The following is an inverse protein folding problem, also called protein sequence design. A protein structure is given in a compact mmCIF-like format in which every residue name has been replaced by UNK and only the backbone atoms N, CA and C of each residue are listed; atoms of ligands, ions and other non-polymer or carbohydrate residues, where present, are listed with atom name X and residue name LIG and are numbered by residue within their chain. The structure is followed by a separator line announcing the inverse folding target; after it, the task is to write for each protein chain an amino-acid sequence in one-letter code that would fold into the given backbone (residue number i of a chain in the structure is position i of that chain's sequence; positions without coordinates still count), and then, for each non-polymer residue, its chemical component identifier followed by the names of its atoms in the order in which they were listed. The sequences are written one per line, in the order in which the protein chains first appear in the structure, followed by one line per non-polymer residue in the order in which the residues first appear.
data_IF_000981862504
#
_entry.id   IF_000981862504
#
_cell.length_a   1.000
_cell.length_b   1.000
_cell.length_c   1.000
_cell.angle_alpha   90.00
_cell.angle_beta   90.00
_cell.angle_gamma   90.00
#
_symmetry.space_group_name_H-M   'P 1'
#
loop_
_entity.id
_entity.type
_entity.pdbx_description
1 polymer ?
#
# COMPACT_ATOMS: atom_id res chain seq x y z
N UNK A 1 31.54 19.41 11.47
CA UNK A 1 30.64 19.09 11.87
C UNK A 1 29.65 18.59 13.12
N UNK A 2 28.61 18.96 12.98
CA UNK A 2 27.80 19.16 14.37
C UNK A 2 27.04 17.19 14.75
N UNK A 3 27.62 16.94 16.02
CA UNK A 3 27.71 15.39 16.57
C UNK A 3 26.00 14.96 15.40
N UNK A 4 26.12 13.86 14.92
CA UNK A 4 24.53 13.38 14.20
C UNK A 4 24.15 12.89 15.65
N UNK A 5 22.83 13.14 16.43
CA UNK A 5 22.40 12.53 17.53
C UNK A 5 22.09 11.36 16.90
N UNK A 6 21.90 10.57 15.48
CA UNK A 6 21.51 9.53 15.36
C UNK A 6 22.82 8.45 14.20
N UNK A 7 23.00 7.76 14.36
CA UNK A 7 22.86 7.01 13.18
C UNK A 7 21.87 7.04 12.31
N UNK A 8 22.68 7.27 10.46
CA UNK A 8 21.79 7.48 9.67
C UNK A 8 22.32 6.75 8.21
N UNK A 9 21.14 6.86 7.34
CA UNK A 9 22.05 6.82 5.69
C UNK A 9 21.05 7.59 4.98
N UNK A 10 21.17 7.68 4.07
CA UNK A 10 20.74 8.83 2.69
C UNK A 10 20.74 8.17 1.58
N UNK A 11 19.85 7.71 1.20
CA UNK A 11 19.36 7.27 0.08
C UNK A 11 18.60 7.70 -1.15
N UNK A 12 19.71 8.38 -1.63
CA UNK A 12 19.37 8.93 -3.14
C UNK A 12 18.60 8.14 -4.56
N UNK A 13 17.48 8.11 -4.73
CA UNK A 13 16.96 7.62 -5.87
C UNK A 13 16.20 8.34 -6.87
N UNK A 14 17.57 7.81 -7.64
CA UNK A 14 16.86 8.69 -9.15
C UNK A 14 16.13 8.30 -10.01
N UNK A 15 15.26 9.26 -10.71
CA UNK A 15 14.25 8.84 -11.43
C UNK A 15 14.49 9.50 -13.10
N UNK A 16 15.72 8.83 -13.47
CA UNK A 16 16.36 8.74 -14.43
C UNK A 16 16.05 10.44 -15.05
N UNK A 17 16.59 10.98 -14.04
CA UNK A 17 17.54 12.31 -14.18
C UNK A 17 18.22 12.61 -15.80
N UNK A 18 17.76 13.66 -16.30
CA UNK A 18 18.87 13.95 -17.89
C UNK A 18 19.88 14.18 -17.73
N UNK A 19 20.63 14.93 -16.55
CA UNK A 19 21.53 16.00 -16.11
C UNK A 19 22.57 15.26 -15.25
N UNK A 20 23.68 15.21 -14.63
CA UNK A 20 24.96 14.92 -13.98
C UNK A 20 24.82 14.64 -12.57
N UNK A 21 22.93 14.24 -12.12
CA UNK A 21 22.90 14.30 -11.10
C UNK A 21 23.50 12.68 -10.66
N UNK A 22 23.76 11.82 -11.79
CA UNK A 22 23.82 10.18 -11.32
C UNK A 22 25.46 10.45 -11.35
N UNK A 23 26.24 11.45 -11.63
CA UNK A 23 27.36 11.27 -11.70
C UNK A 23 27.99 11.93 -10.09
N UNK A 24 27.20 13.14 -9.95
CA UNK A 24 27.33 13.90 -8.96
C UNK A 24 26.88 13.42 -7.38
N UNK A 25 25.64 12.39 -7.43
CA UNK A 25 25.62 11.37 -6.45
C UNK A 25 27.09 10.16 -6.61
N UNK A 26 27.51 9.54 -7.18
CA UNK A 26 28.50 9.17 -7.50
C UNK A 26 29.69 9.66 -6.27
N UNK A 27 29.50 10.66 -6.86
CA UNK A 27 30.86 11.13 -6.11
C UNK A 27 30.63 11.33 -4.37
N UNK A 28 29.44 11.78 -4.43
CA UNK A 28 29.31 11.57 -2.79
C UNK A 28 29.60 10.42 -2.13
N UNK A 29 29.19 9.63 -2.51
CA UNK A 29 29.11 7.79 -2.25
C UNK A 29 30.81 7.84 -2.16
N UNK A 30 31.38 8.20 -2.68
CA UNK A 30 33.27 7.69 -2.57
C UNK A 30 33.89 7.96 -1.11
N UNK A 31 32.92 9.60 -1.09
CA UNK A 31 33.09 10.41 0.22
C UNK A 31 32.22 9.84 1.58
N UNK A 32 31.51 9.53 1.33
CA UNK A 32 30.42 8.72 2.81
C UNK A 32 29.83 7.56 2.35
N UNK A 33 30.50 6.84 3.29
CA UNK A 33 29.42 5.27 3.26
C UNK A 33 28.37 5.40 3.64
N UNK A 34 27.64 6.38 4.17
CA UNK A 34 26.17 6.33 4.96
C UNK A 34 25.07 6.41 3.55
N UNK A 35 25.71 7.29 2.44
CA UNK A 35 25.16 7.10 1.01
C UNK A 35 24.79 6.04 0.19
N UNK A 36 23.57 6.12 -0.29
CA UNK A 36 23.09 4.83 -1.28
C UNK A 36 22.38 5.50 -2.20
N UNK A 37 22.96 4.78 -3.99
CA UNK A 37 21.93 4.93 -4.92
C UNK A 37 21.06 4.21 -5.42
N UNK A 38 19.73 4.77 -5.88
CA UNK A 38 19.30 3.79 -7.14
C UNK A 38 18.43 4.54 -8.08
N UNK A 39 18.56 4.42 -9.18
CA UNK A 39 18.62 4.73 -10.55
C UNK A 39 17.77 4.34 -11.42
N UNK A 40 16.68 4.81 -11.71
CA UNK A 40 15.37 4.32 -12.79
C UNK A 40 15.84 4.39 -14.23
N UNK A 41 15.82 3.31 -15.10
CA UNK A 41 16.17 3.40 -16.47
C UNK A 41 15.49 4.02 -16.84
N UNK A 42 14.39 4.41 -16.77
CA UNK A 42 13.45 5.62 -17.11
C UNK A 42 12.32 6.42 -16.15
N UNK A 43 12.07 7.59 -16.57
CA UNK A 43 11.10 8.08 -15.92
C UNK A 43 9.91 7.59 -14.90
N UNK A 44 10.08 7.21 -13.58
CA UNK A 44 8.35 6.59 -13.60
C UNK A 44 7.90 7.60 -12.44
N UNK A 45 8.14 8.66 -12.00
CA UNK A 45 7.65 9.61 -11.71
C UNK A 45 8.18 9.62 -9.90
N UNK A 46 7.50 10.89 -9.34
CA UNK A 46 8.18 10.78 -7.90
C UNK A 46 7.66 10.07 -6.82
N UNK A 47 6.26 9.35 -7.14
CA UNK A 47 5.57 8.62 -5.73
C UNK A 47 6.00 7.08 -6.32
N UNK A 48 6.30 6.76 -7.44
CA UNK A 48 7.32 5.48 -7.53
C UNK A 48 8.55 5.47 -6.83
N UNK A 49 9.05 6.57 -7.86
CA UNK A 49 10.88 6.99 -7.00
C UNK A 49 10.66 6.74 -5.06
N UNK A 50 9.51 7.49 -4.65
CA UNK A 50 9.63 7.48 -3.17
C UNK A 50 9.49 5.66 -2.50
N UNK A 51 8.19 4.93 -3.33
CA UNK A 51 8.28 3.89 -2.96
C UNK A 51 9.58 3.07 -2.73
N UNK A 52 10.38 3.29 -4.13
CA UNK A 52 11.57 2.11 -4.45
C UNK A 52 12.48 3.03 -2.82
N UNK A 53 12.52 3.92 -2.50
CA UNK A 53 12.84 4.52 -1.37
C UNK A 53 12.78 3.93 -0.14
N UNK A 54 11.66 4.03 -0.04
CA UNK A 54 10.81 3.08 0.78
C UNK A 54 11.25 1.29 1.17
N UNK A 55 11.35 0.88 0.27
CA UNK A 55 11.92 -0.29 -0.20
C UNK A 55 12.80 -0.77 0.48
N UNK A 56 14.12 -0.17 0.07
CA UNK A 56 15.45 -0.26 0.07
C UNK A 56 15.81 0.30 1.63
N UNK A 57 14.97 1.40 1.89
CA UNK A 57 15.72 1.50 3.32
C UNK A 57 15.49 0.41 4.56
N UNK A 58 16.24 0.69 5.70
CA UNK A 58 16.63 0.20 6.57
C UNK A 58 16.44 0.66 8.08
N UNK A 59 16.22 1.73 8.29
CA UNK A 59 16.23 2.42 9.21
C UNK A 59 14.80 1.83 10.06
N UNK A 60 15.12 2.25 11.46
CA UNK A 60 13.68 2.59 12.25
C UNK A 60 12.63 3.38 12.25
N UNK A 61 13.70 4.64 11.52
CA UNK A 61 12.67 5.79 11.27
C UNK A 61 12.87 6.32 9.85
N UNK A 62 12.10 6.17 8.92
CA UNK A 62 12.18 6.97 7.97
C UNK A 62 11.46 8.28 7.47
N UNK A 63 12.61 9.03 6.55
CA UNK A 63 12.22 10.17 6.52
C UNK A 63 12.48 10.53 4.78
N UNK A 64 11.23 10.67 4.00
CA UNK A 64 10.94 11.39 2.60
C UNK A 64 11.07 12.72 2.61
N UNK A 65 12.09 13.56 1.72
CA UNK A 65 12.55 14.75 1.49
C UNK A 65 12.49 14.70 0.12
N UNK A 66 12.12 16.07 -0.61
CA UNK A 66 12.27 16.76 -1.62
C UNK A 66 13.99 17.42 -1.94
N UNK A 67 14.46 16.70 -2.62
CA UNK A 67 16.13 17.57 -3.14
C UNK A 67 15.68 18.90 -3.57
N UNK A 68 14.51 19.11 -3.55
CA UNK A 68 14.59 20.82 -4.61
C UNK A 68 14.84 21.85 -3.89
N UNK A 69 14.77 21.87 -2.54
CA UNK A 69 16.08 22.54 -1.23
C UNK A 69 14.91 23.67 -0.74
N UNK A 70 13.22 23.07 -0.86
CA UNK A 70 11.83 23.97 -0.07
C UNK A 70 11.91 23.38 0.80
N UNK A 71 12.45 22.06 1.52
CA UNK A 71 12.18 21.52 2.82
C UNK A 71 13.47 21.60 3.43
N UNK A 72 14.14 22.33 4.17
CA UNK A 72 15.07 22.14 4.70
C UNK A 72 15.42 20.92 6.02
N UNK A 73 16.18 20.37 5.57
CA UNK A 73 16.74 19.29 6.30
C UNK A 73 17.05 19.56 8.27
N UNK A 74 17.10 21.08 8.60
CA UNK A 74 16.88 21.09 9.99
C UNK A 74 15.74 21.06 10.40
N UNK A 75 14.54 20.73 9.95
CA UNK A 75 12.85 20.44 10.05
C UNK A 75 12.70 18.91 10.42
N UNK A 76 13.96 18.13 10.37
CA UNK A 76 13.79 16.44 10.06
C UNK A 76 14.11 16.09 11.83
N UNK A 77 15.31 16.56 12.89
CA UNK A 77 14.64 16.52 13.89
C UNK A 77 13.58 16.50 14.92
N UNK A 78 12.56 18.00 14.24
CA UNK A 78 11.36 18.12 14.59
C UNK A 78 10.13 17.16 14.35
N UNK A 79 10.22 16.53 13.08
CA UNK A 79 9.43 15.41 12.69
C UNK A 79 9.42 14.23 13.47
N UNK A 80 10.94 13.71 13.86
CA UNK A 80 11.34 12.66 14.45
C UNK A 80 10.91 12.80 16.23
N UNK A 81 11.07 14.20 16.81
CA UNK A 81 10.14 14.03 17.60
C UNK A 81 9.11 14.36 18.49
N UNK A 82 8.41 14.07 17.20
CA UNK A 82 6.78 13.76 17.34
C UNK A 82 6.31 12.93 16.59
N UNK A 83 7.21 11.66 16.03
CA UNK A 83 7.49 10.54 15.68
C UNK A 83 6.85 9.81 17.17
N UNK A 84 6.01 9.73 17.56
CA UNK A 84 5.88 9.13 19.18
C UNK A 84 4.93 8.39 19.34
N UNK A 85 4.58 7.13 20.26
CA UNK A 85 2.92 6.85 19.93
C UNK A 85 1.68 7.81 20.97
N UNK A 86 0.94 7.53 19.63
CA UNK A 86 0.25 6.87 18.95
C UNK A 86 0.38 7.10 17.93
N UNK A 87 1.55 8.03 17.35
CA UNK A 87 1.29 8.43 16.03
C UNK A 87 2.83 7.61 14.74
N UNK A 88 2.36 6.80 14.31
CA UNK A 88 3.54 6.13 12.89
C UNK A 88 3.72 6.66 11.45
N UNK A 89 3.26 8.05 11.62
CA UNK A 89 3.47 8.78 10.68
C UNK A 89 3.36 10.43 11.37
N UNK A 90 4.20 11.39 10.49
CA UNK A 90 4.42 13.07 10.95
C UNK A 90 4.60 13.58 9.60
N UNK A 91 3.65 14.22 9.71
CA UNK A 91 3.80 15.35 7.63
C UNK A 91 3.89 16.49 8.35
N UNK A 92 5.33 16.80 7.41
CA UNK A 92 5.55 18.44 6.97
C UNK A 92 4.38 19.66 7.21
N UNK A 93 3.65 19.72 7.75
CA UNK A 93 2.42 20.54 7.47
C UNK A 93 2.95 21.66 6.98
N UNK A 94 2.57 22.28 5.44
CA UNK A 94 2.85 23.86 5.23
C UNK A 94 2.06 24.79 5.80
N UNK A 95 2.73 25.57 6.31
CA UNK A 95 2.15 26.96 6.32
C UNK A 95 2.94 28.17 5.37
N UNK A 96 1.46 28.96 5.19
CA UNK A 96 1.80 30.04 4.22
C UNK A 96 0.76 29.89 2.63
N UNK A 97 0.80 31.57 1.91
CA UNK A 97 -0.46 31.58 1.24
C UNK A 97 0.76 31.61 -0.25
N UNK A 98 1.08 30.84 -0.76
CA UNK A 98 1.78 30.10 -1.82
C UNK A 98 1.06 29.95 -3.05
N UNK A 99 0.36 29.90 -3.57
CA UNK A 99 -0.52 29.60 -4.70
C UNK A 99 -1.46 30.93 -5.19
N UNK A 100 -1.87 31.10 -6.96
CA UNK A 100 -2.85 31.97 -6.88
C UNK A 100 -4.16 31.55 -6.74
N UNK A 101 -5.18 32.08 -6.82
CA UNK A 101 -6.62 31.94 -6.11
C UNK A 101 -7.45 30.71 -7.43
N UNK A 102 -7.25 30.53 -8.27
CA UNK A 102 -7.87 29.62 -9.15
C UNK A 102 -7.19 28.21 -9.05
N UNK A 103 -5.55 27.97 -8.89
CA UNK A 103 -5.18 26.68 -8.58
C UNK A 103 -5.09 26.45 -7.36
N UNK A 104 -5.90 26.95 -6.27
CA UNK A 104 -6.35 26.69 -4.59
C UNK A 104 -7.48 25.94 -4.89
N UNK A 105 -8.47 26.29 -5.80
CA UNK A 105 -9.77 25.02 -5.41
C UNK A 105 -9.62 23.92 -5.76
N UNK A 106 -8.94 23.19 -7.19
CA UNK A 106 -9.23 21.97 -7.25
C UNK A 106 -8.63 21.23 -6.29
N UNK A 107 -6.85 21.82 -5.77
CA UNK A 107 -6.10 21.15 -5.14
C UNK A 107 -6.61 21.24 -3.29
N UNK A 108 -7.64 22.12 -2.85
CA UNK A 108 -8.56 22.35 -2.08
C UNK A 108 -9.11 21.30 -1.86
N UNK A 109 -9.64 20.97 -3.10
CA UNK A 109 -11.16 19.78 -2.84
C UNK A 109 -10.24 18.61 -2.92
N UNK A 110 -9.32 18.35 -3.80
CA UNK A 110 -8.48 17.31 -3.54
C UNK A 110 -8.34 17.08 -2.15
N UNK A 111 -7.27 17.81 -1.23
CA UNK A 111 -7.07 17.38 -0.41
C UNK A 111 -7.86 17.28 0.52
N UNK A 112 -8.81 18.06 1.02
CA UNK A 112 -10.24 17.66 1.77
C UNK A 112 -10.77 16.41 1.46
N UNK A 113 -11.23 16.23 0.22
CA UNK A 113 -11.81 14.23 -0.13
C UNK A 113 -10.50 13.41 0.66
N UNK A 114 -9.27 13.88 0.48
CA UNK A 114 -8.05 12.60 0.82
C UNK A 114 -7.62 12.54 2.14
N UNK A 115 -8.11 13.87 2.79
CA UNK A 115 -7.79 14.01 3.73
C UNK A 115 -9.09 13.02 5.34
N UNK A 116 -10.20 13.29 4.13
CA UNK A 116 -11.53 12.90 5.08
C UNK A 116 -11.76 11.12 4.54
N UNK A 117 -11.17 10.26 3.40
CA UNK A 117 -10.96 9.41 3.24
C UNK A 117 -9.82 8.71 3.68
N UNK A 118 -8.68 8.89 3.90
CA UNK A 118 -7.48 8.56 4.31
C UNK A 118 -7.44 8.91 5.56
N UNK A 119 -8.25 9.51 6.41
CA UNK A 119 -8.17 9.88 7.99
C UNK A 119 -6.35 10.93 7.84
N UNK A 120 -6.16 11.45 6.95
CA UNK A 120 -4.94 12.25 7.01
C UNK A 120 -4.92 13.52 7.24
N UNK A 121 -3.97 14.49 7.77
CA UNK A 121 -4.15 15.70 8.13
C UNK A 121 -3.96 16.52 6.64
N UNK A 122 -4.78 17.44 6.24
CA UNK A 122 -5.34 18.55 5.35
C UNK A 122 -4.16 19.26 4.68
N UNK A 123 -3.12 19.12 5.71
CA UNK A 123 -1.64 19.76 4.99
C UNK A 123 -0.41 18.73 4.98
N UNK A 124 -1.07 17.20 5.06
CA UNK A 124 -0.11 16.27 4.30
C UNK A 124 0.27 16.35 3.12
N UNK A 125 1.62 16.38 2.95
CA UNK A 125 2.69 16.17 1.87
C UNK A 125 3.60 15.15 1.90
N UNK A 126 4.61 14.96 0.53
CA UNK A 126 5.63 13.93 0.72
C UNK A 126 6.85 14.04 1.71
N UNK A 127 7.03 15.12 2.20
CA UNK A 127 7.45 15.52 3.34
C UNK A 127 7.47 15.22 4.58
N UNK A 128 7.59 13.40 5.17
CA UNK A 128 7.07 12.76 5.86
C UNK A 128 8.40 11.94 6.82
N UNK A 129 8.01 11.71 8.12
CA UNK A 129 8.66 11.27 8.43
C UNK A 129 7.90 9.73 9.30
N UNK A 130 7.72 8.69 9.18
CA UNK A 130 7.49 7.62 9.57
C UNK A 130 8.43 6.63 10.34
N UNK A 131 7.64 6.11 10.95
CA UNK A 131 7.88 4.54 11.94
C UNK A 131 8.06 3.51 10.59
N UNK A 132 9.35 2.68 10.97
CA UNK A 132 9.58 0.75 10.23
C UNK A 132 7.77 0.40 10.20
N UNK A 133 6.74 0.30 11.04
CA UNK A 133 5.54 -0.03 11.82
C UNK A 133 4.84 0.10 9.93
N UNK A 134 4.84 2.01 10.29
CA UNK A 134 3.88 2.58 8.93
C UNK A 134 4.58 1.94 7.34
N UNK A 135 5.93 2.04 7.26
CA UNK A 135 6.76 2.07 5.99
C UNK A 135 6.10 0.33 6.14
N UNK A 136 5.90 -0.80 6.72
CA UNK A 136 5.76 -2.23 6.28
C UNK A 136 4.11 -2.24 6.01
N UNK A 137 3.28 -1.66 7.11
CA UNK A 137 2.22 -1.62 6.93
C UNK A 137 1.75 -0.88 5.35
N UNK A 138 2.53 0.23 4.90
CA UNK A 138 2.20 0.65 3.65
C UNK A 138 2.43 -0.04 2.21
N UNK A 139 4.04 -0.97 2.85
CA UNK A 139 4.27 -2.09 1.64
C UNK A 139 3.12 -2.82 1.03
N UNK A 140 2.41 -3.72 1.87
CA UNK A 140 1.23 -4.17 1.83
C UNK A 140 -0.28 -3.82 0.94
N UNK A 141 0.32 -2.32 0.65
CA UNK A 141 -1.27 -1.80 -0.19
C UNK A 141 -0.42 -1.87 -1.61
N UNK A 142 -1.63 -2.54 -2.62
CA UNK A 142 -1.24 -2.16 -3.92
C UNK A 142 -2.23 -1.67 -4.64
N UNK A 143 -1.22 -0.33 -5.16
CA UNK A 143 -1.99 0.95 -5.39
C UNK A 143 -1.38 0.85 -7.05
N UNK A 144 -1.92 0.63 -8.26
CA UNK A 144 -1.70 0.08 -9.50
C UNK A 144 -0.62 1.68 -9.72
N UNK A 145 -1.28 3.18 -9.15
CA UNK A 145 -0.65 4.50 -9.46
C UNK A 145 -0.67 5.08 -8.24
N UNK A 146 0.64 4.87 -8.00
CA UNK A 146 0.94 4.99 -6.10
C UNK A 146 1.04 6.97 -5.95
N UNK A 147 0.21 6.59 -5.37
CA UNK A 147 0.18 7.75 -4.18
C UNK A 147 0.56 7.88 -2.71
N UNK A 148 1.60 8.15 -2.25
CA UNK A 148 1.94 7.65 -1.32
C UNK A 148 1.58 8.54 0.32
N UNK A 149 1.39 9.75 -0.42
CA UNK A 149 0.46 10.25 0.85
C UNK A 149 -1.21 9.44 1.37
N UNK A 150 -2.00 8.87 -0.04
CA UNK A 150 -2.72 8.26 0.01
C UNK A 150 -2.58 7.01 0.71
N UNK A 151 -1.44 6.13 0.33
CA UNK A 151 -1.16 5.27 0.95
C UNK A 151 -0.86 5.00 2.35
N UNK A 152 -0.13 6.40 2.96
CA UNK A 152 0.27 6.20 4.53
C UNK A 152 -1.35 5.87 5.30
N UNK A 153 -2.24 7.05 4.78
CA UNK A 153 -3.48 7.05 5.16
C UNK A 153 -4.70 5.91 5.13
N UNK A 154 -4.31 5.16 3.79
CA UNK A 154 -5.18 3.40 3.87
C UNK A 154 -4.30 2.54 5.06
N UNK A 155 -3.18 2.91 5.54
CA UNK A 155 -3.25 1.80 6.61
C UNK A 155 -3.92 1.54 7.54
N UNK A 156 -4.56 2.74 7.86
CA UNK A 156 -5.07 3.20 9.10
C UNK A 156 -4.53 3.57 10.23
N UNK A 157 -3.21 3.28 10.47
CA UNK A 157 -2.37 3.66 11.56
C UNK A 157 -2.39 5.31 11.66
N UNK A 158 -2.36 5.73 12.72
CA UNK A 158 -2.35 7.04 13.27
C UNK A 158 -1.18 8.27 12.57
N UNK A 159 -1.79 8.78 12.38
CA UNK A 159 -0.52 10.04 11.65
C UNK A 159 -0.97 11.62 12.12
N UNK A 160 -0.18 12.45 12.54
CA UNK A 160 0.01 13.83 12.65
C UNK A 160 0.77 14.70 11.82
N UNK A 161 0.78 16.07 12.03
CA UNK A 161 1.76 16.89 11.04
C UNK A 161 1.77 18.17 12.42
N UNK A 162 2.77 18.64 12.23
CA UNK A 162 3.90 19.19 12.25
C UNK A 162 3.84 21.03 11.69
N UNK A 163 3.56 21.91 11.70
CA UNK A 163 3.76 23.43 10.86
C UNK A 163 4.66 23.57 11.06
N UNK A 164 5.56 23.30 9.46
CA UNK A 164 6.78 24.26 9.17
C UNK A 164 6.56 25.00 8.00
N UNK A 165 7.40 26.22 7.54
CA UNK A 165 7.50 27.31 7.10
C UNK A 165 8.23 26.88 5.65
N UNK A 166 7.98 27.14 4.48
CA UNK A 166 8.72 26.47 3.36
C UNK A 166 9.40 27.97 3.00
N UNK A 167 10.82 28.03 2.59
CA UNK A 167 11.19 28.93 1.51
C UNK A 167 10.89 28.97 0.12
N UNK A 168 10.54 29.94 -0.44
CA UNK A 168 10.30 30.29 -1.55
C UNK A 168 11.16 29.26 -2.82
N UNK A 169 11.02 28.54 -3.54
CA UNK A 169 12.00 27.59 -4.95
C UNK A 169 12.78 28.49 -4.80
N UNK A 170 14.00 28.80 -4.75
CA UNK A 170 15.38 29.10 -5.55
C UNK A 170 15.35 29.42 -6.82
N UNK A 171 15.35 27.60 -7.77
CA UNK A 171 15.48 27.97 -9.07
C UNK A 171 14.58 26.67 -9.35
N UNK A 172 13.67 26.92 -11.00
CA UNK A 172 13.55 25.66 -11.40
C UNK A 172 11.46 25.94 -11.62
N UNK A 173 11.13 25.19 -12.46
CA UNK A 173 10.02 25.37 -13.16
C UNK A 173 9.22 24.08 -12.51
N UNK A 174 7.73 24.66 -12.57
CA UNK A 174 6.77 23.41 -12.32
C UNK A 174 6.87 22.30 -12.96
N UNK A 175 7.40 20.75 -12.61
CA UNK A 175 7.22 19.97 -14.14
C UNK A 175 5.96 19.66 -14.07
N UNK A 176 5.36 20.17 -12.94
CA UNK A 176 3.84 19.52 -13.14
C UNK A 176 2.23 20.40 -13.46
N UNK A 177 2.06 20.22 -15.05
CA UNK A 177 0.72 20.91 -15.71
C UNK A 177 -0.27 20.85 -14.51
N UNK A 178 -1.58 21.44 -15.00
CA UNK A 178 -2.70 21.93 -13.95
C UNK A 178 -3.65 20.65 -14.50
N UNK A 179 -3.54 20.45 -15.51
CA UNK A 179 -4.36 19.44 -16.18
C UNK A 179 -3.63 17.69 -15.41
N UNK A 180 -2.22 17.61 -15.57
CA UNK A 180 -1.56 16.28 -15.07
C UNK A 180 -2.04 16.07 -13.56
N UNK A 181 -2.10 17.11 -12.96
CA UNK A 181 -3.08 17.56 -11.25
C UNK A 181 -3.93 17.05 -11.20
N UNK A 182 -4.91 17.30 -12.20
CA UNK A 182 -6.30 17.16 -12.35
C UNK A 182 -6.41 15.46 -12.21
N UNK A 183 -6.03 14.93 -13.73
CA UNK A 183 -5.94 13.52 -13.82
C UNK A 183 -5.26 12.75 -12.31
N UNK A 184 -3.99 12.90 -12.08
CA UNK A 184 -3.78 12.41 -10.51
C UNK A 184 -4.77 12.53 -9.59
N UNK A 185 -4.93 13.37 -9.34
CA UNK A 185 -6.10 13.83 -8.22
C UNK A 185 -7.39 12.67 -8.31
N UNK A 186 -8.27 12.64 -9.37
CA UNK A 186 -9.37 12.13 -10.01
C UNK A 186 -8.84 10.24 -9.58
N UNK A 187 -7.69 9.89 -10.32
CA UNK A 187 -7.11 8.46 -10.49
C UNK A 187 -6.57 8.01 -8.76
N UNK A 188 -6.21 9.34 -8.23
CA UNK A 188 -6.34 8.66 -6.78
C UNK A 188 -7.48 8.44 -6.11
N UNK A 189 -8.41 9.42 -6.04
CA UNK A 189 -9.48 9.05 -5.17
C UNK A 189 -10.49 7.99 -5.40
N UNK A 190 -10.52 7.54 -7.03
CA UNK A 190 -10.65 6.54 -6.96
C UNK A 190 -10.36 5.40 -7.04
N UNK A 191 -8.60 4.89 -6.95
CA UNK A 191 -8.03 3.57 -6.40
C UNK A 191 -8.65 3.60 -5.13
N UNK A 192 -8.40 5.03 -4.11
CA UNK A 192 -8.53 4.92 -2.78
C UNK A 192 -10.07 4.21 -2.64
N UNK A 193 -11.54 4.61 -3.18
CA UNK A 193 -12.71 4.39 -3.12
C UNK A 193 -12.46 2.69 -3.45
N UNK A 194 -11.69 2.13 -4.44
CA UNK A 194 -11.96 1.10 -4.78
C UNK A 194 -11.27 0.04 -3.78
N UNK A 195 -9.75 0.51 -3.14
CA UNK A 195 -9.46 -0.31 -2.15
C UNK A 195 -10.10 -0.39 -0.95
N UNK A 196 -10.58 0.70 -0.76
CA UNK A 196 -12.02 0.97 0.57
C UNK A 196 -13.39 0.09 0.34
N UNK A 197 -13.54 0.04 -0.74
CA UNK A 197 -14.83 -1.19 -0.93
C UNK A 197 -14.17 -2.39 -1.43
N UNK A 198 -13.16 -2.77 -1.36
CA UNK A 198 -12.00 -4.06 -1.42
C UNK A 198 -12.61 -4.56 -0.01
N UNK A 199 -11.58 -3.75 0.82
CA UNK A 199 -11.70 -3.77 2.50
C UNK A 199 -13.19 -4.21 3.07
N UNK A 200 -13.64 -3.38 3.06
CA UNK A 200 -15.66 -3.41 2.90
C UNK A 200 -15.90 -4.75 2.67
N UNK A 201 -15.68 -4.94 1.57
CA UNK A 201 -16.76 -6.28 1.34
C UNK A 201 -15.75 -7.44 1.89
N UNK A 202 -14.36 -7.74 1.99
CA UNK A 202 -13.85 -8.69 2.75
C UNK A 202 -14.18 -8.37 4.42
N UNK A 203 -14.62 -7.62 5.12
CA UNK A 203 -15.35 -7.25 6.32
C UNK A 203 -16.59 -7.83 6.52
N UNK A 204 -17.74 -7.57 5.33
CA UNK A 204 -18.81 -8.11 5.25
C UNK A 204 -18.71 -9.88 4.89
N UNK A 205 -17.88 -10.23 4.20
CA UNK A 205 -17.76 -11.48 3.84
C UNK A 205 -17.68 -12.39 5.34
N UNK A 206 -16.21 -11.94 6.14
CA UNK A 206 -15.93 -12.47 7.22
C UNK A 206 -17.25 -11.99 8.17
N UNK A 207 -17.81 -11.28 8.12
CA UNK A 207 -19.19 -11.11 9.18
C UNK A 207 -20.18 -11.93 8.78
N UNK A 208 -20.60 -12.27 7.92
CA UNK A 208 -21.55 -13.55 7.31
C UNK A 208 -21.36 -14.45 7.53
N UNK A 209 -20.07 -15.04 7.55
CA UNK A 209 -19.74 -16.20 7.61
C UNK A 209 -19.44 -16.27 9.35
N UNK A 210 -19.03 -15.59 9.93
CA UNK A 210 -18.99 -15.72 11.65
C UNK A 210 -19.77 -15.55 12.12
N UNK A 211 -21.36 -14.71 11.81
CA UNK A 211 -22.58 -14.36 12.29
C UNK A 211 -23.33 -15.90 11.45
N UNK A 212 -23.01 -16.13 10.45
CA UNK A 212 -23.95 -17.60 10.27
C UNK A 212 -23.34 -18.64 11.40
N UNK A 213 -23.81 -18.91 12.08
CA UNK A 213 -23.56 -20.37 13.43
C UNK A 213 -23.82 -21.18 12.94
N UNK A 214 -22.81 -21.48 12.01
CA UNK A 214 -22.99 -22.67 11.00
C UNK A 214 -21.70 -23.68 11.86
N UNK A 215 -22.38 -24.15 13.44
CA UNK A 215 -21.60 -25.42 14.22
C UNK A 215 -22.39 -26.49 13.73
N UNK A 216 -22.88 -26.67 13.11
CA UNK A 216 -23.05 -27.89 11.95
C UNK A 216 -23.48 -27.19 10.27
N UNK A 217 -22.25 -27.47 9.18
CA UNK A 217 -22.63 -28.11 7.89
C UNK A 217 -22.93 -28.72 7.55
N UNK A 218 -23.10 -30.07 7.95
CA UNK A 218 -23.90 -31.23 7.44
C UNK A 218 -25.54 -30.61 8.41
N UNK A 219 -26.21 -30.47 7.10
CA UNK A 219 -27.52 -31.36 7.67
C UNK A 219 -27.03 -32.85 6.87
N UNK A 220 -27.41 -33.46 8.20
CA UNK A 220 -27.41 -34.80 7.91
C UNK A 220 -28.29 -35.11 6.70
N UNK A 221 -28.96 -34.67 6.08
CA UNK A 221 -29.86 -34.57 4.60
C UNK A 221 -28.95 -33.57 4.00
N UNK A 222 -28.48 -33.35 2.82
CA UNK A 222 -27.95 -32.85 1.68
C UNK A 222 -29.66 -32.69 0.94
N UNK A 223 -29.81 -31.65 0.73
CA UNK A 223 -31.02 -31.33 -0.20
C UNK A 223 -30.75 -32.17 -1.76
N UNK A 224 -31.61 -33.15 -2.08
CA UNK A 224 -31.65 -34.11 -3.16
C UNK A 224 -30.79 -33.46 -4.56
N UNK A 225 -31.32 -32.28 -4.64
CA UNK A 225 -31.18 -31.62 -5.83
C UNK A 225 -29.52 -30.90 -5.77
N UNK A 226 -28.53 -31.35 -4.66
CA UNK A 226 -27.41 -30.35 -4.59
C UNK A 226 -26.80 -31.96 -4.66
N UNK A 227 -27.31 -33.23 -4.02
CA UNK A 227 -26.33 -34.25 -4.71
C UNK A 227 -26.16 -34.66 -5.70
N UNK A 228 -27.79 -34.70 -6.77
CA UNK A 228 -28.09 -34.85 -8.24
C UNK A 228 -27.07 -33.76 -9.11
N UNK A 229 -27.10 -32.76 -8.61
CA UNK A 229 -26.21 -31.85 -9.25
C UNK A 229 -24.47 -32.47 -9.59
N UNK A 230 -24.49 -32.57 -8.13
CA UNK A 230 -22.89 -33.51 -8.12
C UNK A 230 -22.79 -34.53 -8.72
N UNK A 231 -23.35 -35.07 -8.72
CA UNK A 231 -23.10 -36.88 -9.38
C UNK A 231 -23.22 -36.38 -10.80
N UNK A 232 -23.99 -35.97 -11.58
CA UNK A 232 -24.48 -35.12 -12.98
C UNK A 232 -23.20 -35.05 -13.48
N UNK A 233 -22.46 -33.78 -12.09
CA UNK A 233 -21.28 -33.08 -12.71
C UNK A 233 -19.99 -34.30 -12.78
N UNK A 234 -20.03 -35.22 -12.01
CA UNK A 234 -18.90 -36.26 -11.98
C UNK A 234 -19.44 -37.42 -12.85
N UNK A 235 -20.53 -37.72 -13.21
CA UNK A 235 -20.93 -38.50 -14.70
C UNK A 235 -20.40 -37.94 -16.19
N UNK A 236 -20.37 -36.39 -15.94
CA UNK A 236 -20.03 -35.47 -17.06
C UNK A 236 -18.18 -35.51 -17.60
N UNK A 237 -17.97 -36.24 -16.06
CA UNK A 237 -16.51 -36.04 -15.96
C UNK A 237 -15.55 -37.28 -15.38
N UNK A 238 -15.35 -38.19 -16.54
CA UNK A 238 -14.88 -39.66 -16.80
C UNK A 238 -13.31 -39.14 -16.40
N UNK A 239 -13.19 -38.91 -14.95
CA UNK A 239 -11.70 -38.83 -14.45
C UNK A 239 -10.90 -40.16 -14.29
N UNK A 240 -9.30 -39.78 -14.53
CA UNK A 240 -8.45 -40.81 -14.90
C UNK A 240 -7.77 -40.68 -13.25
N UNK A 241 -7.21 -41.71 -12.14
CA UNK A 241 -6.31 -41.50 -11.83
C UNK A 241 -5.11 -40.60 -11.25
N UNK A 242 -4.65 -40.33 -12.61
CA UNK A 242 -3.40 -39.40 -12.84
C UNK A 242 -4.14 -37.84 -13.58
N UNK A 243 -5.17 -38.03 -13.23
CA UNK A 243 -5.63 -36.22 -13.67
C UNK A 243 -6.23 -35.22 -12.22
N UNK A 244 -5.49 -34.23 -12.40
CA UNK A 244 -5.95 -33.72 -10.77
C UNK A 244 -7.31 -32.26 -11.35
N UNK A 245 -8.02 -32.11 -10.19
CA UNK A 245 -8.80 -31.32 -10.02
C UNK A 245 -8.07 -30.01 -9.57
N UNK A 246 -8.57 -28.59 -9.76
CA UNK A 246 -8.37 -27.97 -9.22
C UNK A 246 -9.55 -26.89 -9.05
N UNK A 247 -10.01 -27.07 -7.18
CA UNK A 247 -11.22 -26.52 -6.93
C UNK A 247 -10.95 -25.39 -6.42
N UNK A 248 -11.61 -24.33 -6.73
CA UNK A 248 -11.30 -23.05 -6.56
C UNK A 248 -12.81 -22.65 -5.43
N UNK A 249 -12.32 -22.30 -4.35
CA UNK A 249 -13.49 -21.98 -3.42
C UNK A 249 -14.39 -23.36 -2.96
N UNK A 250 -13.33 -24.28 -2.82
CA UNK A 250 -13.53 -25.35 -1.95
C UNK A 250 -14.13 -25.22 -0.85
N UNK A 251 -14.09 -23.93 -0.19
CA UNK A 251 -15.08 -23.91 1.60
C UNK A 251 -14.70 -25.12 2.13
N UNK A 252 -16.51 -25.99 1.97
CA UNK A 252 -16.57 -27.03 3.32
C UNK A 252 -16.15 -28.11 2.20
N UNK A 253 -15.91 -28.72 0.95
CA UNK A 253 -15.80 -29.70 0.41
C UNK A 253 -16.65 -30.45 -0.54
N UNK A 254 -17.71 -29.48 -0.92
CA UNK A 254 -18.62 -30.36 -1.38
C UNK A 254 -18.75 -30.77 -2.98
N UNK A 255 -17.68 -30.55 -3.86
CA UNK A 255 -16.95 -31.40 -4.57
C UNK A 255 -15.57 -32.11 -4.17
N UNK A 256 -15.00 -31.43 -3.23
CA UNK A 256 -13.82 -32.28 -2.92
C UNK A 256 -13.73 -33.17 -2.30
N UNK A 257 -14.82 -33.18 -0.63
CA UNK A 257 -15.01 -34.59 -0.44
C UNK A 257 -15.52 -36.30 -1.82
N UNK A 258 -16.65 -35.78 -2.36
CA UNK A 258 -17.26 -36.81 -3.05
C UNK A 258 -15.92 -37.26 -4.63
N UNK A 259 -15.32 -36.02 -4.69
CA UNK A 259 -13.76 -36.35 -5.48
C UNK A 259 -12.97 -37.49 -4.88
N UNK A 260 -12.58 -36.93 -3.35
CA UNK A 260 -11.30 -37.48 -2.64
C UNK A 260 -12.00 -39.04 -2.32
N UNK A 261 -13.34 -39.17 -1.76
CA UNK A 261 -13.76 -40.49 -1.40
C UNK A 261 -13.62 -41.57 -2.67
N UNK A 262 -13.60 -40.66 -4.25
CA UNK A 262 -13.45 -41.85 -5.65
C UNK A 262 -11.94 -41.53 -6.15
N UNK A 263 -11.29 -41.34 -4.94
CA UNK A 263 -9.82 -41.64 -5.20
C UNK A 263 -9.20 -40.58 -6.54
N UNK A 264 -9.62 -39.45 -6.52
CA UNK A 264 -9.38 -38.42 -7.81
C UNK A 264 -8.32 -37.32 -6.92
N UNK A 265 -7.42 -36.97 -7.43
CA UNK A 265 -6.52 -35.99 -7.30
C UNK A 265 -7.16 -34.87 -6.78
N UNK A 266 -6.86 -33.83 -6.30
CA UNK A 266 -7.48 -32.66 -5.95
C UNK A 266 -6.66 -31.21 -5.39
N UNK A 267 -6.36 -30.46 -5.70
CA UNK A 267 -5.50 -29.14 -5.60
C UNK A 267 -6.94 -28.37 -5.33
N UNK A 268 -6.80 -27.58 -3.89
CA UNK A 268 -7.88 -27.04 -3.24
C UNK A 268 -7.45 -25.34 -3.28
N UNK A 269 -7.93 -24.57 -3.52
CA UNK A 269 -8.24 -22.92 -3.30
C UNK A 269 -9.18 -22.09 -1.79
N UNK A 270 -8.73 -21.57 -1.40
CA UNK A 270 -9.72 -21.42 0.14
C UNK A 270 -10.35 -22.51 0.87
N UNK A 271 -9.39 -23.50 0.58
CA UNK A 271 -9.74 -24.74 2.08
C UNK A 271 -9.95 -24.44 3.27
N UNK A 272 -11.45 -24.26 3.99
CA UNK A 272 -11.81 -24.10 5.29
C UNK A 272 -10.90 -24.38 6.06
N UNK A 273 -10.77 -24.16 7.25
CA UNK A 273 -10.15 -25.11 8.89
C UNK A 273 -11.00 -26.83 8.99
N UNK A 274 -12.12 -26.19 8.76
CA UNK A 274 -12.91 -27.36 9.02
C UNK A 274 -12.76 -28.10 7.83
N UNK A 275 -12.65 -27.93 7.05
CA UNK A 275 -12.64 -28.86 5.18
C UNK A 275 -11.00 -29.64 6.03
N UNK A 276 -9.91 -29.06 5.98
CA UNK A 276 -8.50 -29.60 6.39
C UNK A 276 -8.93 -30.49 7.79
N UNK A 277 -9.61 -30.49 8.17
CA UNK A 277 -9.58 -31.91 9.71
C UNK A 277 -10.41 -32.59 9.31
N UNK A 278 -11.49 -32.88 7.95
CA UNK A 278 -12.16 -33.59 7.90
C UNK A 278 -10.94 -34.54 6.80
N UNK A 279 -10.44 -33.96 6.15
CA UNK A 279 -9.48 -34.56 4.89
C UNK A 279 -8.42 -35.67 5.51
N UNK A 280 -8.06 -35.00 6.93
CA UNK A 280 -7.25 -36.27 7.66
C UNK A 280 -8.13 -37.44 8.17
N UNK A 281 -9.17 -37.24 7.84
CA UNK A 281 -9.89 -38.53 8.40
C UNK A 281 -9.71 -39.61 6.91
N UNK A 282 -9.56 -39.36 6.05
CA UNK A 282 -9.45 -40.08 4.41
C UNK A 282 -7.69 -40.03 3.78
#
# INVERSE_FOLDING_TARGET
MQPHLFSHEILFINDASPDDSASVISQFMESDPQIYTFRFAQNVGQHRTALKGLEMSQGSIIVIMDADLQDSPSTIPKLIKNLKQPYEAVFAGRQGKYESPIRLLTSKIFKFLLARLCKIPKDAGMFVAMSREMVDALKKISMPTPFVVAMIGLTGLKTCSVPISREKRKAGKTSYTSFMRLRIGITTIYQVLCIKRKALHSLRQKKYYSKANHHSIYPENYPTYIQRQIEKALEYLPMTPDQKVLEVGCGMGRFTIPLAEKQIQIEGLDISSSLIEKLNLY
#
